data_IF_937809709625
#
_entry.id   IF_937809709625
#
_cell.length_a   1.000
_cell.length_b   1.000
_cell.length_c   1.000
_cell.angle_alpha   90.00
_cell.angle_beta   90.00
_cell.angle_gamma   90.00
#
_symmetry.space_group_name_H-M   'P 1'
#
loop_
_entity.id
_entity.type
_entity.pdbx_description
1 polymer ?
#
# COMPACT_ATOMS: atom_id res chain seq x y z
N UNK A 1 68.22 -52.52 39.49
CA UNK A 1 66.63 -52.29 39.82
C UNK A 1 65.94 -52.37 37.86
N UNK A 2 64.53 -52.50 37.56
CA UNK A 2 64.39 -52.49 36.18
C UNK A 2 63.59 -51.44 36.43
N UNK A 3 63.88 -50.81 34.90
CA UNK A 3 63.05 -49.88 34.49
C UNK A 3 62.05 -49.92 33.55
N UNK A 4 60.81 -49.26 34.22
CA UNK A 4 59.37 -48.90 33.63
C UNK A 4 59.75 -48.54 31.94
N UNK A 5 59.28 -49.61 30.78
CA UNK A 5 59.01 -48.89 29.37
C UNK A 5 57.35 -48.24 29.44
N UNK A 6 57.30 -47.51 29.53
CA UNK A 6 55.72 -46.90 29.47
C UNK A 6 55.55 -46.81 28.15
N UNK A 7 54.43 -47.86 27.61
CA UNK A 7 54.29 -48.46 26.18
C UNK A 7 53.45 -47.23 26.27
N UNK A 8 53.60 -46.06 25.33
CA UNK A 8 52.74 -45.11 25.01
C UNK A 8 51.82 -46.21 23.90
N UNK A 9 50.17 -45.69 23.97
CA UNK A 9 49.50 -46.40 23.05
C UNK A 9 49.67 -45.39 21.63
N UNK A 10 50.29 -46.19 20.69
CA UNK A 10 50.06 -45.81 19.50
C UNK A 10 48.59 -46.17 18.42
N UNK A 11 48.10 -44.77 18.57
CA UNK A 11 46.84 -44.58 17.96
C UNK A 11 47.17 -45.12 16.59
N UNK A 12 46.86 -46.60 15.83
CA UNK A 12 46.62 -46.69 14.28
C UNK A 12 45.93 -45.27 13.70
N UNK A 13 46.46 -44.99 12.36
CA UNK A 13 45.68 -44.08 11.78
C UNK A 13 44.22 -44.77 11.51
N UNK A 14 43.06 -44.27 11.53
CA UNK A 14 41.81 -44.56 11.11
C UNK A 14 41.86 -45.61 9.95
N UNK A 15 41.77 -46.75 9.41
CA UNK A 15 41.67 -47.40 8.26
C UNK A 15 40.81 -46.07 7.16
N UNK A 16 41.68 -46.29 5.82
CA UNK A 16 40.66 -45.70 4.81
C UNK A 16 39.07 -46.21 4.59
N UNK A 17 39.43 -47.22 4.58
CA UNK A 17 37.82 -48.03 4.85
C UNK A 17 37.01 -47.18 5.91
N UNK A 18 37.44 -47.21 7.16
CA UNK A 18 36.84 -47.04 8.24
C UNK A 18 36.05 -45.50 7.70
N UNK A 19 36.75 -44.54 7.58
CA UNK A 19 36.74 -43.10 7.17
C UNK A 19 35.73 -42.85 6.34
N UNK A 20 35.59 -43.57 5.24
CA UNK A 20 34.88 -43.76 3.85
C UNK A 20 33.25 -44.50 4.89
N UNK A 21 33.48 -45.47 5.13
CA UNK A 21 32.14 -45.86 6.22
C UNK A 21 31.15 -44.70 6.94
N UNK A 22 32.19 -44.00 7.73
CA UNK A 22 31.28 -43.45 8.84
C UNK A 22 30.95 -41.74 7.72
N UNK A 23 31.51 -41.67 6.48
CA UNK A 23 31.36 -40.31 6.20
C UNK A 23 29.67 -40.85 4.80
N UNK A 24 29.60 -42.07 4.29
CA UNK A 24 28.29 -42.63 3.68
C UNK A 24 27.43 -42.60 4.82
N UNK A 25 27.50 -43.22 6.03
CA UNK A 25 26.57 -43.57 7.22
C UNK A 25 25.99 -42.12 7.01
N UNK A 26 27.08 -40.84 7.59
CA UNK A 26 26.62 -39.49 8.00
C UNK A 26 26.04 -39.01 6.08
N UNK A 27 26.25 -39.28 5.27
CA UNK A 27 25.64 -38.84 4.03
C UNK A 27 24.30 -39.33 3.69
N UNK A 28 24.25 -40.93 3.77
CA UNK A 28 23.24 -41.47 4.50
C UNK A 28 22.17 -40.98 5.60
N UNK A 29 22.28 -40.50 6.39
CA UNK A 29 21.19 -40.04 7.25
C UNK A 29 20.87 -38.21 6.92
N UNK A 30 22.08 -37.57 6.55
CA UNK A 30 21.33 -36.13 6.11
C UNK A 30 20.14 -36.10 4.92
N UNK A 31 20.71 -37.39 3.71
CA UNK A 31 20.12 -37.79 3.19
C UNK A 31 18.54 -38.25 3.37
N UNK A 32 18.60 -39.47 3.94
CA UNK A 32 17.23 -39.69 4.82
C UNK A 32 16.53 -38.19 5.34
N UNK A 33 17.03 -37.50 6.57
CA UNK A 33 16.64 -36.18 6.61
C UNK A 33 16.03 -35.45 6.06
N UNK A 34 16.54 -34.85 4.70
CA UNK A 34 16.51 -34.24 3.84
C UNK A 34 14.62 -34.64 2.72
N UNK A 35 15.18 -35.92 2.74
CA UNK A 35 13.77 -36.57 2.14
C UNK A 35 12.51 -36.92 2.93
N UNK A 36 12.49 -36.55 4.24
CA UNK A 36 11.92 -37.00 5.26
C UNK A 36 10.68 -37.72 5.10
N UNK A 37 11.25 -39.23 4.37
CA UNK A 37 10.42 -40.44 4.46
C UNK A 37 10.03 -40.19 2.80
N UNK A 38 9.47 -39.24 2.21
CA UNK A 38 9.66 -39.40 1.03
C UNK A 38 10.31 -39.87 -0.34
N UNK A 39 9.04 -40.45 -0.88
CA UNK A 39 10.61 -41.03 -2.18
C UNK A 39 10.74 -40.30 -3.29
N UNK A 40 12.09 -40.38 -4.10
CA UNK A 40 12.04 -39.35 -5.22
C UNK A 40 11.48 -38.86 -5.74
N UNK A 41 10.14 -40.03 -6.34
CA UNK A 41 9.36 -39.56 -6.93
C UNK A 41 8.32 -38.46 -6.51
N UNK A 42 7.80 -38.32 -5.55
CA UNK A 42 7.17 -37.65 -4.55
C UNK A 42 7.88 -36.49 -4.01
N UNK A 43 8.87 -36.05 -4.62
CA UNK A 43 9.78 -35.00 -3.96
C UNK A 43 10.08 -34.25 -5.70
N UNK A 44 9.86 -34.95 -6.48
CA UNK A 44 9.78 -34.68 -8.15
C UNK A 44 8.73 -33.34 -8.13
N UNK A 45 7.67 -34.66 -7.58
CA UNK A 45 5.93 -34.08 -8.12
C UNK A 45 6.24 -32.83 -7.26
N UNK A 46 6.39 -33.04 -6.29
CA UNK A 46 6.17 -31.53 -5.03
C UNK A 46 7.06 -30.37 -5.61
N UNK A 47 8.60 -30.47 -6.14
CA UNK A 47 9.13 -29.51 -6.58
C UNK A 47 8.78 -29.05 -8.17
N UNK A 48 7.96 -29.84 -9.21
CA UNK A 48 7.43 -28.99 -10.11
C UNK A 48 5.68 -28.71 -9.56
N UNK A 49 5.53 -28.95 -8.88
CA UNK A 49 4.12 -27.81 -8.49
C UNK A 49 4.51 -26.91 -7.63
N UNK A 50 5.50 -26.61 -6.95
CA UNK A 50 5.87 -25.53 -6.02
C UNK A 50 6.62 -24.53 -7.58
N UNK A 51 7.05 -25.38 -8.70
CA UNK A 51 7.73 -24.35 -10.06
C UNK A 51 6.37 -23.25 -10.14
N UNK A 52 5.26 -24.19 -11.14
CA UNK A 52 4.05 -24.65 -11.41
C UNK A 52 3.31 -23.16 -10.38
N UNK A 53 3.40 -23.22 -9.31
CA UNK A 53 3.09 -22.20 -8.41
C UNK A 53 3.77 -20.76 -8.54
N UNK A 54 4.95 -20.40 -8.58
CA UNK A 54 5.95 -19.58 -8.15
C UNK A 54 5.59 -19.10 -9.69
N UNK A 55 5.12 -19.92 -10.90
CA UNK A 55 5.13 -19.12 -12.47
C UNK A 55 3.58 -18.16 -12.30
N UNK A 56 2.94 -18.85 -11.84
CA UNK A 56 1.60 -18.02 -11.39
C UNK A 56 1.28 -17.34 -10.55
N UNK A 57 2.05 -17.41 -9.64
CA UNK A 57 2.19 -16.09 -8.39
C UNK A 57 3.09 -14.72 -9.13
N UNK A 58 4.14 -14.96 -10.17
CA UNK A 58 4.80 -14.25 -11.02
C UNK A 58 4.12 -13.47 -11.65
N UNK A 59 3.74 -13.82 -12.58
CA UNK A 59 2.19 -13.81 -13.53
C UNK A 59 1.23 -12.98 -12.78
N UNK A 60 0.55 -13.23 -11.43
CA UNK A 60 -0.44 -12.48 -10.88
C UNK A 60 -0.16 -11.26 -9.96
N UNK A 61 1.40 -11.05 -9.87
CA UNK A 61 1.97 -10.28 -8.79
C UNK A 61 2.25 -9.09 -10.07
N UNK A 62 2.70 -9.14 -11.19
CA UNK A 62 2.68 -8.43 -12.61
C UNK A 62 1.47 -7.45 -12.95
N UNK A 63 0.46 -9.15 -13.03
CA UNK A 63 -1.06 -7.92 -13.37
C UNK A 63 -1.49 -7.63 -12.33
N UNK A 64 -1.20 -7.53 -11.11
CA UNK A 64 -1.54 -6.58 -9.96
C UNK A 64 -0.69 -5.21 -9.85
N UNK A 65 0.63 -5.43 -10.42
CA UNK A 65 1.63 -4.20 -10.27
C UNK A 65 0.59 -3.00 -11.17
N UNK A 66 0.45 -3.76 -12.46
CA UNK A 66 -0.63 -3.01 -13.46
C UNK A 66 -1.72 -2.21 -13.43
N UNK A 67 -2.59 -3.57 -12.50
CA UNK A 67 -3.65 -2.72 -12.53
C UNK A 67 -3.99 -2.15 -10.88
N UNK A 68 -2.76 -1.79 -10.25
CA UNK A 68 -2.11 -0.89 -8.79
C UNK A 68 -2.24 0.64 -10.16
N UNK A 69 -0.87 0.48 -10.87
CA UNK A 69 -0.37 1.84 -11.32
C UNK A 69 -1.48 2.21 -12.01
N UNK A 70 -2.55 1.59 -12.85
CA UNK A 70 -3.73 2.05 -13.24
C UNK A 70 -4.70 2.85 -12.43
N UNK A 71 -4.91 2.11 -11.26
CA UNK A 71 -5.87 2.52 -10.14
C UNK A 71 -5.04 4.18 -10.15
N UNK A 72 -3.99 4.12 -9.03
CA UNK A 72 -2.99 5.32 -8.91
C UNK A 72 -3.47 6.76 -9.70
N UNK A 73 -3.27 5.96 -11.19
CA UNK A 73 -3.39 7.65 -12.43
C UNK A 73 -4.91 7.35 -12.30
N UNK A 74 -5.63 6.68 -12.29
CA UNK A 74 -6.67 7.20 -12.37
C UNK A 74 -7.50 8.14 -10.81
N UNK A 75 -6.89 7.60 -9.67
CA UNK A 75 -7.16 7.99 -8.58
C UNK A 75 -6.52 9.68 -8.25
N UNK A 76 -5.33 9.91 -8.88
CA UNK A 76 -4.60 11.21 -9.07
C UNK A 76 -5.57 12.29 -9.78
N UNK A 77 -6.49 12.02 -10.52
CA UNK A 77 -7.73 12.98 -11.29
C UNK A 77 -9.26 12.89 -11.14
N UNK A 78 -9.44 12.00 -9.99
CA UNK A 78 -10.44 12.07 -9.20
C UNK A 78 -10.80 13.00 -8.29
N UNK A 79 -11.78 13.34 -8.10
CA UNK A 79 -12.16 14.30 -6.82
C UNK A 79 -12.26 13.53 -5.87
N UNK A 80 -11.35 13.91 -4.57
CA UNK A 80 -10.87 13.34 -3.80
C UNK A 80 -10.61 14.53 -2.08
N UNK A 81 -10.78 15.57 -2.82
CA UNK A 81 -11.02 16.48 -1.64
C UNK A 81 -12.18 17.63 -1.90
N UNK A 82 -12.88 17.25 -0.43
CA UNK A 82 -13.95 18.22 -0.36
C UNK A 82 -14.27 19.81 0.63
N UNK A 83 -14.38 20.57 0.40
CA UNK A 83 -15.01 21.75 1.15
C UNK A 83 -16.36 22.39 1.15
N UNK A 84 -16.61 22.31 2.42
CA UNK A 84 -18.03 22.82 2.47
C UNK A 84 -18.06 23.98 3.60
N UNK A 85 -18.87 24.77 3.19
CA UNK A 85 -18.52 26.19 3.53
C UNK A 85 -20.69 26.56 4.02
N UNK A 86 -21.21 26.77 4.29
CA UNK A 86 -23.01 27.52 4.45
C UNK A 86 -22.18 28.59 5.64
N UNK A 87 -23.33 29.43 4.77
CA UNK A 87 -23.04 30.98 5.32
C UNK A 87 -24.57 31.56 4.63
N UNK A 88 -24.77 32.88 5.44
CA UNK A 88 -25.65 33.78 5.73
C UNK A 88 -25.31 34.73 4.86
N UNK A 89 -26.05 35.30 3.38
CA UNK A 89 -25.38 35.86 2.45
C UNK A 89 -26.23 37.21 2.69
N UNK A 90 -27.55 37.10 3.75
CA UNK A 90 -28.66 38.35 3.41
C UNK A 90 -29.17 38.85 4.64
N UNK A 91 -28.52 37.84 5.99
CA UNK A 91 -28.95 37.95 7.29
C UNK A 91 -30.52 38.15 7.84
N UNK A 92 -31.50 38.00 6.56
CA UNK A 92 -32.94 38.65 6.64
C UNK A 92 -33.65 37.34 6.48
N UNK A 93 -32.34 35.76 6.43
CA UNK A 93 -33.38 34.63 5.93
C UNK A 93 -33.80 34.01 7.03
N UNK A 94 -33.55 34.24 8.14
CA UNK A 94 -33.50 33.15 9.56
C UNK A 94 -32.21 31.93 9.81
N UNK A 95 -31.25 32.18 9.01
CA UNK A 95 -30.62 30.73 8.76
C UNK A 95 -28.96 30.51 7.47
N UNK A 96 -28.12 29.83 7.70
CA UNK A 96 -27.15 29.51 6.94
C UNK A 96 -27.81 28.75 5.29
N UNK A 97 -28.70 29.39 4.71
CA UNK A 97 -29.00 28.55 3.28
C UNK A 97 -28.16 28.55 2.03
N UNK A 98 -27.32 29.93 2.20
CA UNK A 98 -26.21 30.10 0.83
C UNK A 98 -25.14 29.11 1.56
N UNK A 99 -24.38 28.58 0.26
CA UNK A 99 -23.38 27.37 0.27
C UNK A 99 -22.04 27.60 -0.82
N UNK A 100 -21.16 27.51 0.04
CA UNK A 100 -20.09 26.91 -1.01
C UNK A 100 -19.64 25.85 -0.97
N UNK A 101 -19.38 24.80 -2.24
CA UNK A 101 -18.73 23.52 -2.39
C UNK A 101 -17.53 24.09 -2.85
N UNK A 102 -16.78 23.33 -2.53
CA UNK A 102 -15.04 23.25 -3.30
C UNK A 102 -15.35 21.30 -3.63
N UNK A 103 -14.79 20.92 -4.45
CA UNK A 103 -14.25 19.34 -4.99
C UNK A 103 -12.69 19.63 -6.21
N UNK A 104 -12.39 19.29 -5.29
CA UNK A 104 -10.36 18.96 -6.14
C UNK A 104 -9.74 17.21 -6.01
N UNK A 105 -8.88 17.32 -7.43
CA UNK A 105 -7.73 16.34 -7.22
C UNK A 105 -6.74 16.71 -6.47
N UNK A 106 -6.28 15.22 -6.28
CA UNK A 106 -5.08 14.88 -5.56
C UNK A 106 -4.02 16.86 -5.88
N UNK A 107 -3.97 17.06 -6.99
CA UNK A 107 -3.08 18.03 -7.44
C UNK A 107 -3.75 19.54 -7.12
N UNK A 108 -5.27 19.79 -6.16
CA UNK A 108 -5.86 20.46 -5.91
C UNK A 108 -6.32 21.45 -7.26
N UNK A 109 -6.74 20.63 -8.23
CA UNK A 109 -7.63 20.96 -9.47
C UNK A 109 -9.06 20.58 -9.50
N UNK A 110 -9.74 21.55 -9.35
CA UNK A 110 -11.05 21.17 -9.76
C UNK A 110 -11.97 22.27 -9.68
N UNK A 111 -13.03 22.39 -9.32
CA UNK A 111 -14.16 23.37 -9.37
C UNK A 111 -14.85 23.33 -7.66
N UNK A 112 -15.15 24.64 -8.04
CA UNK A 112 -16.33 25.35 -6.94
C UNK A 112 -17.73 25.82 -7.09
N UNK A 113 -18.61 25.45 -6.34
CA UNK A 113 -19.71 25.65 -6.86
C UNK A 113 -20.23 26.37 -5.53
N UNK A 114 -20.91 27.75 -5.67
CA UNK A 114 -21.51 28.45 -4.71
C UNK A 114 -23.11 28.71 -4.71
N UNK A 115 -23.87 28.78 -4.12
CA UNK A 115 -25.34 29.05 -4.17
C UNK A 115 -25.89 29.97 -3.26
N UNK A 116 -26.36 30.63 -3.89
CA UNK A 116 -26.63 32.00 -2.87
C UNK A 116 -27.87 31.95 -2.72
N UNK A 117 -28.30 31.91 -1.61
CA UNK A 117 -29.91 32.10 -1.42
C UNK A 117 -30.91 33.33 -1.45
N UNK A 118 -32.01 34.40 -1.48
CA UNK A 118 -32.21 35.22 -1.20
C UNK A 118 -33.47 35.09 -1.05
N UNK A 119 -34.42 36.36 -0.73
CA UNK A 119 -36.04 36.44 -0.83
C UNK A 119 -36.42 36.40 -2.36
N UNK A 120 -35.81 36.74 -3.10
CA UNK A 120 -36.05 36.85 -4.54
C UNK A 120 -35.79 35.64 -5.17
N UNK A 121 -35.18 34.72 -4.92
CA UNK A 121 -34.59 33.47 -5.36
C UNK A 121 -32.95 32.52 -4.92
N UNK A 122 -33.22 31.68 -5.47
CA UNK A 122 -31.35 30.88 -5.67
C UNK A 122 -30.56 31.57 -6.67
N UNK A 123 -29.62 31.78 -6.86
CA UNK A 123 -28.63 32.05 -8.00
C UNK A 123 -27.58 30.98 -7.78
N UNK A 124 -27.15 30.07 -8.66
CA UNK A 124 -25.82 28.94 -8.68
C UNK A 124 -25.08 29.08 -9.39
N UNK A 125 -23.49 29.49 -9.52
CA UNK A 125 -22.77 29.50 -10.38
C UNK A 125 -21.55 28.86 -10.02
N UNK A 126 -20.63 28.52 -10.95
CA UNK A 126 -19.51 27.26 -10.39
C UNK A 126 -18.16 28.08 -11.08
N UNK A 127 -16.87 27.84 -10.76
CA UNK A 127 -15.76 28.36 -10.93
C UNK A 127 -14.53 27.19 -10.69
N UNK A 128 -14.10 27.60 -11.96
CA UNK A 128 -12.98 26.69 -12.23
C UNK A 128 -11.85 26.99 -10.70
N UNK A 129 -11.11 25.81 -10.37
CA UNK A 129 -9.90 25.90 -9.77
C UNK A 129 -8.40 25.49 -9.95
N UNK A 130 -7.94 25.71 -10.03
CA UNK A 130 -6.04 25.16 -10.15
C UNK A 130 -5.08 25.68 -9.56
N UNK A 131 -4.55 24.50 -9.20
CA UNK A 131 -3.46 24.64 -7.80
C UNK A 131 -3.85 25.01 -7.03
N UNK A 132 -5.07 25.40 -6.53
CA UNK A 132 -5.91 25.62 -5.28
C UNK A 132 -6.63 27.21 -5.17
N UNK A 133 -6.30 27.76 -6.74
CA UNK A 133 -6.67 29.22 -6.78
C UNK A 133 -7.55 29.01 -7.95
N UNK A 134 -8.69 30.20 -8.28
CA UNK A 134 -8.86 30.43 -9.26
C UNK A 134 -8.49 31.73 -10.17
N UNK A 135 -8.81 31.78 -12.01
CA UNK A 135 -8.46 33.11 -12.39
C UNK A 135 -9.56 33.84 -12.25
N UNK A 136 -10.58 33.67 -11.73
CA UNK A 136 -11.84 34.61 -11.37
C UNK A 136 -11.81 35.08 -9.84
N UNK A 137 -11.96 35.79 -9.78
CA UNK A 137 -11.67 36.68 -8.42
C UNK A 137 -12.46 36.23 -7.19
N UNK A 138 -12.35 35.39 -6.15
CA UNK A 138 -12.89 34.25 -5.13
C UNK A 138 -13.37 35.36 -4.08
N UNK A 139 -14.30 35.22 -3.70
CA UNK A 139 -14.77 35.67 -2.04
C UNK A 139 -14.20 35.01 -0.77
N UNK A 140 -14.58 35.67 -0.23
CA UNK A 140 -14.02 34.97 1.18
C UNK A 140 -14.49 33.28 1.71
N UNK A 141 -16.05 33.35 1.82
CA UNK A 141 -16.27 31.80 1.82
C UNK A 141 -15.90 30.52 0.91
N UNK A 142 -15.54 31.33 0.05
CA UNK A 142 -14.73 30.40 -1.61
C UNK A 142 -13.47 30.26 -1.26
N UNK A 143 -12.77 31.09 -0.97
CA UNK A 143 -11.53 30.67 -0.68
C UNK A 143 -11.23 30.20 0.31
N UNK A 144 -12.20 29.85 2.09
CA UNK A 144 -12.33 29.09 3.18
C UNK A 144 -12.77 27.85 2.01
N UNK A 145 -13.85 27.47 1.18
CA UNK A 145 -14.13 26.39 1.26
C UNK A 145 -12.93 25.30 0.33
N UNK A 146 -12.25 26.34 -0.40
CA UNK A 146 -11.43 25.46 -1.25
C UNK A 146 -9.80 25.26 -0.18
N UNK A 147 -9.81 26.39 1.23
CA UNK A 147 -8.81 25.59 1.73
C UNK A 147 -9.05 24.57 2.97
N UNK A 148 -10.47 24.48 3.07
CA UNK A 148 -10.82 23.11 3.91
C UNK A 148 -11.17 21.94 2.94
N UNK A 149 -11.16 22.28 1.54
CA UNK A 149 -11.32 21.07 0.72
C UNK A 149 -9.04 20.69 0.85
N UNK A 150 -8.05 21.62 0.59
CA UNK A 150 -6.91 21.03 0.73
C UNK A 150 -6.78 20.74 2.10
N UNK A 151 -7.11 21.14 3.38
CA UNK A 151 -6.55 20.58 4.55
C UNK A 151 -7.17 19.04 4.21
N UNK A 152 -8.59 18.68 3.31
CA UNK A 152 -9.11 17.08 3.92
C UNK A 152 -9.84 16.94 5.29
N UNK A 153 -10.28 18.40 5.94
CA UNK A 153 -10.93 18.35 6.76
C UNK A 153 -12.52 18.52 6.28
N UNK A 154 -12.89 17.34 5.82
CA UNK A 154 -14.57 16.54 5.94
C UNK A 154 -15.12 17.19 7.34
N UNK A 155 -14.53 18.73 7.98
CA UNK A 155 -15.33 18.50 9.71
C UNK A 155 -16.79 19.67 9.00
N UNK A 156 -18.32 18.89 8.89
CA UNK A 156 -19.06 19.61 9.64
C UNK A 156 -19.09 20.84 10.70
N UNK A 157 -17.94 21.51 10.67
CA UNK A 157 -18.32 22.74 11.38
C UNK A 157 -18.78 23.76 10.75
N UNK A 158 -20.42 24.04 10.87
CA UNK A 158 -20.79 25.06 10.65
C UNK A 158 -19.71 26.16 11.29
N UNK A 159 -19.49 26.95 10.22
CA UNK A 159 -19.16 28.21 11.19
C UNK A 159 -20.03 29.12 12.16
N UNK A 160 -19.41 29.26 13.38
CA UNK A 160 -20.45 30.21 14.34
C UNK A 160 -20.23 31.75 13.84
#
# INVERSE_FOLDING_TARGET
>A
CPGDLAVSPTTLPPDKNFVALVQIHSFKKKYQKFMQGKNASSLEKDIMSLYEDNVFIKSSMEKNKKDIEELFTKHQTAFQKLGLVKYDAFKEMGGKLSFTLALLDENNNGFLMNSVHSSDGCYSYTKRVKNGDSEIALSNEEKVAIERAMKGTASNQDAE
#
